data_IF_290789860548
#
_entry.id   IF_290789860548
#
_cell.length_a   1.000
_cell.length_b   1.000
_cell.length_c   1.000
_cell.angle_alpha   90.00
_cell.angle_beta   90.00
_cell.angle_gamma   90.00
#
_symmetry.space_group_name_H-M   'P 1'
#
loop_
_entity.id
_entity.type
_entity.pdbx_description
1 polymer ?
#
# COMPACT_ATOMS: atom_id res chain seq x y z
N UNK A 1 19.81 -14.67 -10.26
CA UNK A 1 18.23 -14.49 -10.94
C UNK A 1 18.83 -13.43 -12.34
N UNK A 2 17.96 -13.70 -12.76
CA UNK A 2 18.64 -13.87 -14.63
C UNK A 2 18.72 -11.46 -14.39
N UNK A 3 19.34 -11.16 -15.05
CA UNK A 3 19.65 -9.69 -14.59
C UNK A 3 19.33 -8.97 -16.12
N UNK A 4 19.09 -9.57 -17.26
CA UNK A 4 17.83 -9.42 -17.89
C UNK A 4 16.32 -9.65 -18.44
N UNK A 5 15.68 -8.75 -18.11
CA UNK A 5 13.83 -9.02 -18.09
C UNK A 5 13.49 -8.25 -18.70
N UNK A 6 12.99 -8.94 -19.61
CA UNK A 6 12.32 -8.15 -20.92
C UNK A 6 11.22 -7.59 -20.66
N UNK A 7 10.49 -6.22 -20.73
CA UNK A 7 9.70 -5.78 -19.96
C UNK A 7 8.59 -6.58 -21.22
N UNK A 8 7.00 -6.43 -20.95
CA UNK A 8 5.89 -6.65 -21.24
C UNK A 8 5.72 -5.64 -22.44
N UNK A 9 5.00 -5.50 -23.68
CA UNK A 9 4.73 -4.40 -24.69
C UNK A 9 3.62 -4.27 -23.50
N UNK A 10 3.00 -3.05 -23.12
CA UNK A 10 2.33 -2.78 -22.52
C UNK A 10 2.23 -1.15 -22.57
N UNK A 11 0.94 -0.62 -22.68
CA UNK A 11 1.34 0.87 -22.34
C UNK A 11 0.10 1.25 -21.41
N UNK A 12 0.19 2.42 -21.11
CA UNK A 12 -0.65 2.97 -19.93
C UNK A 12 -2.65 2.73 -19.53
N UNK A 13 -2.86 2.48 -21.23
CA UNK A 13 -4.68 1.86 -21.10
C UNK A 13 -4.37 0.67 -20.93
N UNK A 14 -3.58 -0.27 -20.91
CA UNK A 14 -3.78 -1.85 -20.47
C UNK A 14 -4.04 -2.24 -19.50
N UNK A 15 -4.77 -3.02 -19.01
CA UNK A 15 -5.22 -3.53 -18.26
C UNK A 15 -3.80 -4.12 -17.11
N UNK A 16 -4.11 -3.26 -15.35
CA UNK A 16 -2.72 -3.65 -15.17
C UNK A 16 -3.13 -4.98 -14.10
N UNK A 17 -4.14 -4.82 -13.28
CA UNK A 17 -4.67 -5.95 -12.29
C UNK A 17 -6.21 -5.61 -11.89
N UNK A 18 -6.39 -6.12 -11.37
CA UNK A 18 -8.33 -6.33 -10.85
C UNK A 18 -8.29 -6.30 -9.02
N UNK A 19 -9.06 -5.29 -8.95
CA UNK A 19 -9.31 -6.13 -6.96
C UNK A 19 -10.55 -5.94 -6.80
N UNK A 20 -11.33 -6.86 -6.19
CA UNK A 20 -12.59 -7.00 -5.46
C UNK A 20 -12.97 -6.41 -4.84
N UNK A 21 -14.41 -5.71 -4.75
CA UNK A 21 -15.27 -5.00 -3.72
C UNK A 21 -16.16 -6.10 -3.40
N UNK A 22 -16.70 -5.54 -1.97
CA UNK A 22 -17.96 -6.31 -1.43
C UNK A 22 -19.23 -5.78 -2.14
N UNK A 23 -19.94 -6.13 -3.16
CA UNK A 23 -20.89 -5.51 -3.33
C UNK A 23 -22.30 -5.50 -2.12
N UNK A 24 -23.16 -4.70 -2.71
CA UNK A 24 -24.03 -4.79 -1.59
C UNK A 24 -25.28 -5.42 -2.22
N UNK A 25 -24.61 -6.51 -3.71
CA UNK A 25 -25.55 -7.72 -3.69
C UNK A 25 -25.15 -9.07 -3.50
N UNK A 26 -24.39 -9.14 -2.05
CA UNK A 26 -23.47 -10.20 -1.89
C UNK A 26 -22.62 -10.60 -2.69
N UNK A 27 -22.39 -10.54 -4.32
CA UNK A 27 -21.36 -11.33 -4.90
C UNK A 27 -20.39 -9.92 -5.00
N UNK A 28 -18.92 -10.83 -4.70
CA UNK A 28 -17.55 -9.63 -5.14
C UNK A 28 -17.68 -8.91 -6.62
N UNK A 29 -17.61 -8.01 -6.66
CA UNK A 29 -17.98 -7.58 -7.97
C UNK A 29 -16.07 -7.04 -8.16
N UNK A 30 -15.52 -7.49 -9.36
CA UNK A 30 -14.10 -7.35 -9.77
C UNK A 30 -13.88 -5.80 -10.62
N UNK A 31 -13.21 -4.99 -10.11
CA UNK A 31 -12.94 -3.59 -10.71
C UNK A 31 -11.40 -3.76 -11.33
N UNK A 32 -11.60 -3.71 -12.43
CA UNK A 32 -10.38 -3.48 -13.33
C UNK A 32 -9.76 -2.30 -13.40
N UNK A 33 -8.06 -2.34 -12.45
CA UNK A 33 -7.53 -0.96 -13.08
C UNK A 33 -6.67 -1.15 -14.06
N UNK A 34 -6.46 0.13 -14.31
CA UNK A 34 -5.16 -0.14 -16.04
C UNK A 34 -4.24 0.73 -15.20
N UNK A 35 -2.75 0.65 -16.11
CA UNK A 35 -1.57 1.01 -15.37
C UNK A 35 -1.43 2.41 -15.25
N UNK A 36 -2.29 3.24 -15.87
CA UNK A 36 -2.10 4.90 -15.45
C UNK A 36 -2.77 5.12 -14.26
N UNK A 37 -3.57 4.13 -13.76
CA UNK A 37 -4.66 4.64 -12.50
C UNK A 37 -3.70 4.40 -11.64
N UNK A 38 -2.42 3.37 -11.52
CA UNK A 38 -1.71 3.43 -10.48
C UNK A 38 -0.74 5.23 -10.25
N UNK A 39 -0.76 5.73 -11.37
CA UNK A 39 0.19 7.08 -11.70
C UNK A 39 -0.89 8.34 -11.22
N UNK A 40 -1.66 8.47 -11.20
CA UNK A 40 -3.23 9.26 -11.39
C UNK A 40 -3.45 9.34 -9.40
N UNK A 41 -3.51 7.70 -9.01
CA UNK A 41 -3.70 7.81 -7.41
C UNK A 41 -2.20 8.03 -6.58
N UNK A 42 -1.25 8.17 -7.52
CA UNK A 42 -0.02 8.32 -7.05
C UNK A 42 0.16 9.79 -6.48
N UNK A 43 -0.24 10.71 -7.73
CA UNK A 43 -0.12 11.79 -8.06
C UNK A 43 -1.20 12.46 -6.91
N UNK A 44 -2.41 12.35 -7.33
CA UNK A 44 -3.33 13.10 -6.79
C UNK A 44 -3.56 13.04 -5.38
N UNK A 45 -3.64 11.38 -4.60
CA UNK A 45 -3.68 10.66 -3.31
C UNK A 45 -2.10 11.16 -2.39
N UNK A 46 -1.50 10.27 -3.25
CA UNK A 46 0.03 10.20 -2.73
C UNK A 46 0.68 11.63 -2.26
N UNK A 47 1.02 12.06 -3.18
CA UNK A 47 1.59 13.23 -3.18
C UNK A 47 0.72 14.49 -3.09
N UNK A 48 -0.44 15.08 -3.62
CA UNK A 48 -0.94 16.17 -2.45
C UNK A 48 -1.92 16.04 -1.84
N UNK A 49 -1.87 15.20 -1.20
CA UNK A 49 -3.01 14.82 -0.09
C UNK A 49 -2.16 14.49 0.98
N UNK A 50 -1.18 13.48 1.12
CA UNK A 50 -0.60 12.72 1.91
C UNK A 50 0.53 13.38 2.06
N UNK A 51 1.27 13.70 1.22
CA UNK A 51 2.41 14.78 0.86
C UNK A 51 3.44 13.61 0.85
N UNK A 52 3.50 12.34 0.42
CA UNK A 52 4.52 11.49 0.90
C UNK A 52 5.92 11.78 0.06
N UNK A 53 7.09 11.73 0.84
CA UNK A 53 7.82 12.15 0.07
C UNK A 53 9.64 11.21 0.34
N UNK A 54 10.01 11.50 -0.31
CA UNK A 54 11.36 10.61 -0.73
C UNK A 54 12.17 10.16 0.79
N UNK A 55 11.94 11.03 1.62
CA UNK A 55 12.72 11.08 2.88
C UNK A 55 11.76 10.09 3.83
N UNK A 56 10.45 9.97 3.46
CA UNK A 56 9.29 9.17 4.29
C UNK A 56 9.94 7.63 4.13
N UNK A 57 9.86 7.31 5.63
CA UNK A 57 9.57 5.67 6.03
C UNK A 57 8.10 5.58 6.01
N UNK A 58 7.51 4.56 5.03
CA UNK A 58 6.09 4.05 5.52
C UNK A 58 5.92 2.90 6.01
N UNK A 59 4.88 2.81 6.87
CA UNK A 59 4.43 1.81 7.94
C UNK A 59 2.90 0.95 7.84
N UNK A 60 2.61 0.30 7.00
CA UNK A 60 1.33 -0.05 6.52
C UNK A 60 0.84 -1.34 7.36
N UNK A 61 -0.26 -1.46 8.01
CA UNK A 61 -0.82 -2.25 8.50
C UNK A 61 -1.76 -3.35 7.81
N UNK A 62 -2.80 -2.49 7.06
CA UNK A 62 -3.25 -3.52 5.86
C UNK A 62 -2.28 -4.04 5.08
N UNK A 63 -2.60 -5.34 4.79
CA UNK A 63 -1.75 -6.08 3.76
C UNK A 63 -1.96 -5.43 2.06
N UNK A 64 -0.82 -5.75 1.57
CA UNK A 64 -0.50 -4.93 0.04
C UNK A 64 -1.88 -5.62 -0.99
N UNK A 65 -1.73 -6.96 -0.74
CA UNK A 65 -3.19 -7.58 -1.19
C UNK A 65 -4.36 -6.84 -0.71
N UNK A 66 -4.89 -5.54 -0.33
CA UNK A 66 -5.91 -5.00 -0.27
C UNK A 66 -5.37 -3.64 -0.57
N UNK A 67 -6.80 -3.06 -1.42
CA UNK A 67 -6.70 -1.38 -2.49
C UNK A 67 -5.75 -0.77 -0.96
N UNK A 68 -6.11 -0.44 -0.23
CA UNK A 68 -5.48 0.26 0.63
C UNK A 68 -4.02 0.10 1.32
N UNK A 69 -4.32 -1.45 1.15
CA UNK A 69 -2.78 -1.49 1.73
C UNK A 69 -1.67 -1.58 0.56
N UNK A 70 -2.21 -1.61 -0.35
CA UNK A 70 -1.15 -1.58 -2.23
C UNK A 70 -1.26 -0.11 -2.03
N UNK A 71 -1.64 0.96 -1.92
CA UNK A 71 -1.39 2.47 -2.00
C UNK A 71 -0.29 2.68 -1.58
N UNK A 72 -0.94 2.04 0.36
CA UNK A 72 0.16 2.87 1.36
C UNK A 72 1.40 1.87 1.71
N UNK A 73 1.50 0.69 0.87
CA UNK A 73 2.82 0.22 0.95
C UNK A 73 3.53 -0.27 -0.39
N UNK A 74 2.85 0.10 -1.37
CA UNK A 74 3.54 0.25 -2.26
C UNK A 74 3.76 1.27 -3.38
N UNK A 75 2.37 2.00 -4.09
CA UNK A 75 2.26 2.78 -4.90
C UNK A 75 3.14 3.88 -4.37
N UNK A 76 2.31 4.57 -3.45
CA UNK A 76 2.53 5.70 -3.01
C UNK A 76 3.72 6.16 -2.65
N UNK A 77 4.46 5.98 -1.94
CA UNK A 77 6.26 5.46 -1.15
C UNK A 77 7.15 5.55 -2.55
N UNK A 78 6.95 4.49 -3.56
CA UNK A 78 7.72 3.89 -4.43
C UNK A 78 7.71 5.24 -5.46
N UNK A 79 6.58 6.05 -5.64
CA UNK A 79 6.03 6.59 -6.15
C UNK A 79 6.61 8.43 -6.20
N UNK A 80 7.68 8.29 -4.92
CA UNK A 80 8.66 8.96 -5.12
C UNK A 80 10.01 8.98 -4.48
N UNK A 81 10.03 7.80 -4.15
CA UNK A 81 11.73 6.85 -4.09
C UNK A 81 11.70 6.45 -2.42
N UNK A 82 10.39 6.77 -1.69
CA UNK A 82 10.43 6.73 -0.22
C UNK A 82 10.62 5.06 0.33
N UNK A 83 10.49 4.80 1.20
CA UNK A 83 11.09 3.79 2.10
C UNK A 83 9.61 3.22 2.26
N UNK A 84 9.11 1.51 2.78
CA UNK A 84 8.16 0.57 2.80
C UNK A 84 8.87 -0.28 3.82
N UNK A 85 7.96 -0.31 5.19
CA UNK A 85 8.45 -1.68 6.04
C UNK A 85 7.08 -2.09 5.91
N UNK A 86 7.23 -3.74 5.23
CA UNK A 86 6.32 -4.45 5.13
C UNK A 86 6.60 -5.50 6.71
N UNK A 87 5.39 -5.76 7.26
CA UNK A 87 5.37 -6.73 8.22
C UNK A 87 4.53 -8.46 7.73
N UNK A 88 5.82 -9.42 7.75
CA UNK A 88 5.04 -10.44 7.50
C UNK A 88 4.37 -11.11 8.67
N UNK A 89 3.40 -11.59 7.78
CA UNK A 89 2.02 -12.45 9.27
C UNK A 89 1.26 -11.65 9.62
N UNK A 90 0.33 -12.02 10.87
CA UNK A 90 -0.73 -11.07 10.89
C UNK A 90 -0.32 -9.74 12.25
N UNK A 91 -0.28 -8.63 11.95
CA UNK A 91 0.35 -7.84 12.51
C UNK A 91 -0.70 -7.96 14.00
N UNK A 92 0.28 -8.08 14.80
CA UNK A 92 0.13 -7.97 16.43
C UNK A 92 0.55 -7.06 16.90
N UNK A 93 0.17 -6.76 17.85
CA UNK A 93 0.49 -4.95 18.76
C UNK A 93 2.13 -5.00 19.19
N UNK A 94 2.64 -6.16 19.69
CA UNK A 94 3.89 -6.46 20.04
C UNK A 94 4.91 -6.26 18.48
N UNK A 95 4.51 -6.65 17.50
CA UNK A 95 5.27 -6.58 16.41
C UNK A 95 5.05 -5.34 15.61
N UNK A 96 4.39 -4.74 15.84
CA UNK A 96 3.87 -2.93 14.79
C UNK A 96 4.62 -2.71 15.75
N UNK A 97 4.78 -2.41 17.47
CA UNK A 97 5.14 -1.60 18.31
C UNK A 97 7.48 -1.45 18.24
N UNK A 98 7.79 -2.87 18.06
CA UNK A 98 9.00 -3.60 17.65
C UNK A 98 9.30 -3.15 16.14
N UNK A 99 8.48 -2.65 15.20
CA UNK A 99 8.58 -2.41 13.76
C UNK A 99 8.72 -0.38 13.93
N UNK A 100 7.39 -0.02 14.72
CA UNK A 100 8.21 0.70 15.12
C UNK A 100 9.47 1.87 15.54
N UNK A 101 9.89 1.35 16.55
CA UNK A 101 10.95 1.57 17.46
C UNK A 101 12.21 0.94 16.66
N UNK A 102 12.11 -0.39 15.49
CA UNK A 102 13.61 -0.40 14.69
C UNK A 102 13.34 0.54 13.37
N UNK A 103 12.38 0.60 12.74
CA UNK A 103 12.31 1.68 11.54
C UNK A 103 11.94 2.90 11.71
N UNK A 104 11.72 3.22 12.57
CA UNK A 104 11.16 4.69 13.35
C UNK A 104 9.88 5.37 11.82
N UNK A 105 8.87 4.68 11.55
CA UNK A 105 8.66 5.13 10.26
C UNK A 105 7.62 6.59 10.56
N UNK A 106 7.79 7.61 9.62
CA UNK A 106 7.47 8.95 9.64
C UNK A 106 5.84 8.95 9.25
N UNK A 107 5.36 8.06 8.51
CA UNK A 107 4.05 7.86 7.90
C UNK A 107 3.19 6.02 8.26
N UNK A 108 1.97 6.18 9.23
CA UNK A 108 1.64 5.45 9.50
C UNK A 108 0.47 4.83 9.34
N UNK A 109 -0.05 3.88 8.79
CA UNK A 109 -1.45 3.40 8.28
C UNK A 109 -1.97 2.48 8.54
N UNK A 110 -3.32 3.28 9.50
CA UNK A 110 -3.94 2.28 10.39
C UNK A 110 -5.13 1.73 10.21
N UNK A 111 -5.71 0.79 10.90
CA UNK A 111 -7.54 0.24 10.54
C UNK A 111 -7.65 0.34 12.11
N UNK A 112 -9.00 1.31 12.21
CA UNK A 112 -10.00 1.00 13.54
C UNK A 112 -9.14 0.16 14.35
N UNK A 113 -9.89 -0.86 14.25
CA UNK A 113 -9.55 -2.26 15.10
C UNK A 113 -7.96 -2.56 15.94
N UNK A 114 -6.97 -2.49 14.47
CA UNK A 114 -5.38 -2.04 15.39
C UNK A 114 -5.25 -1.04 16.17
N UNK A 115 -5.86 -0.16 15.81
CA UNK A 115 -5.80 1.11 16.74
C UNK A 115 -6.12 0.95 18.27
N UNK A 116 -7.35 0.31 18.25
CA UNK A 116 -7.93 0.24 19.63
C UNK A 116 -7.18 -0.92 20.06
N UNK A 117 -6.63 -2.06 19.31
CA UNK A 117 -5.45 -2.76 20.10
C UNK A 117 -4.49 -2.47 20.52
N UNK A 118 -3.64 -1.11 19.80
CA UNK A 118 -2.53 -0.35 20.95
C UNK A 118 -2.73 0.43 21.77
N UNK A 119 -3.91 0.83 21.25
CA UNK A 119 -4.63 1.77 22.90
C UNK A 119 -4.32 0.55 24.47
N UNK A 120 -4.88 -0.80 24.15
CA UNK A 120 -5.24 -1.10 25.20
C UNK A 120 -4.29 -1.83 25.80
N UNK A 121 -3.31 -1.71 25.28
CA UNK A 121 -2.08 -2.75 26.07
C UNK A 121 -1.42 -1.45 27.17
#
# INVERSE_FOLDING_TARGET
MPTDLDCADTDAGDMAFWMYSSGTTGRPKGIVHLHHDMAYTQHSYGQHVLGVRADDVCLSIPKIYFAYGFGNSLTFPFSVGGTTVLLPGRPKPAAIFEAIKTWRPTIFFGLPTPYLSLIHI
#
